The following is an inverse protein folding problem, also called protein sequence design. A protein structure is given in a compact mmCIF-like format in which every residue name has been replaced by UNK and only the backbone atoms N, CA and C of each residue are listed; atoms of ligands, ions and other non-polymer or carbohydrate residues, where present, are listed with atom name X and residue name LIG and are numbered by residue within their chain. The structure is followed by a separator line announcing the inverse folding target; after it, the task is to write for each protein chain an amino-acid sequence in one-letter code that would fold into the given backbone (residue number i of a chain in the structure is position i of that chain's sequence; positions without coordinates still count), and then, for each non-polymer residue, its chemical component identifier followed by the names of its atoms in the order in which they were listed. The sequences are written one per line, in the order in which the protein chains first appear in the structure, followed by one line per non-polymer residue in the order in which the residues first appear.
data_IF_183539756203
#
_entry.id   IF_183539756203
#
_cell.length_a   1.000
_cell.length_b   1.000
_cell.length_c   1.000
_cell.angle_alpha   90.00
_cell.angle_beta   90.00
_cell.angle_gamma   90.00
#
_symmetry.space_group_name_H-M   'P 1'
#
loop_
_entity.id
_entity.type
_entity.pdbx_description
1 polymer ?
#
# COMPACT_ATOMS: atom_id res chain seq x y z
N UNK A 1 44.76 35.15 12.89
CA UNK A 1 43.26 34.78 13.09
C UNK A 1 42.63 34.81 12.07
N UNK A 2 42.63 35.67 11.31
CA UNK A 2 41.17 35.50 10.35
C UNK A 2 41.53 34.74 9.05
N UNK A 3 43.00 34.17 8.58
CA UNK A 3 43.46 33.51 7.53
C UNK A 3 43.29 31.72 8.49
N UNK A 4 43.32 32.00 9.74
CA UNK A 4 43.10 30.50 9.98
C UNK A 4 41.23 30.04 9.89
N UNK A 5 40.07 30.92 10.10
CA UNK A 5 38.97 30.79 10.33
C UNK A 5 38.17 30.15 8.97
N UNK A 6 38.89 30.84 7.83
CA UNK A 6 38.58 30.92 6.27
C UNK A 6 38.72 29.37 6.10
N UNK A 7 40.06 28.56 6.30
CA UNK A 7 40.58 27.32 5.82
C UNK A 7 39.83 26.21 7.10
N UNK A 8 38.99 26.69 7.81
CA UNK A 8 38.37 25.64 8.67
C UNK A 8 36.97 25.93 7.84
N UNK A 9 36.37 26.83 7.71
CA UNK A 9 35.12 26.72 6.76
C UNK A 9 35.20 25.62 5.40
N UNK A 10 36.07 25.99 4.40
CA UNK A 10 36.34 25.81 3.40
C UNK A 10 36.55 23.68 3.88
N UNK A 11 36.53 22.96 4.22
CA UNK A 11 36.85 21.73 4.46
C UNK A 11 35.05 21.37 4.73
N UNK A 12 34.39 22.04 5.48
CA UNK A 12 32.79 21.12 5.42
C UNK A 12 31.75 21.36 4.21
N UNK A 13 32.34 21.22 3.62
CA UNK A 13 31.67 21.96 2.01
C UNK A 13 31.98 20.33 0.88
N UNK A 14 32.18 19.28 1.39
CA UNK A 14 32.84 18.01 0.36
C UNK A 14 31.85 16.89 0.90
N UNK A 15 31.18 16.62 1.54
CA UNK A 15 30.38 15.57 1.94
C UNK A 15 28.85 15.15 0.97
N UNK A 16 28.59 15.70 0.17
CA UNK A 16 27.81 15.11 -0.96
C UNK A 16 28.46 13.96 -1.13
N UNK A 17 27.22 13.05 -0.34
CA UNK A 17 27.60 11.61 -0.46
C UNK A 17 26.77 11.14 -1.90
N UNK A 18 27.82 11.06 -2.96
CA UNK A 18 27.19 10.23 -4.31
C UNK A 18 27.38 9.18 -4.30
N UNK A 19 26.04 8.68 -4.50
CA UNK A 19 26.00 7.33 -4.98
C UNK A 19 26.43 7.01 -6.30
N UNK A 20 27.11 5.61 -5.88
CA UNK A 20 27.28 5.31 -7.31
C UNK A 20 25.88 4.58 -8.07
N UNK A 21 26.39 4.75 -9.45
CA UNK A 21 25.17 3.69 -10.36
C UNK A 21 25.21 2.47 -10.09
N UNK A 22 24.46 1.88 -9.94
CA UNK A 22 23.79 0.47 -9.42
C UNK A 22 24.57 -0.61 -10.88
N UNK A 23 24.62 0.06 -11.92
CA UNK A 23 25.06 -0.67 -13.32
C UNK A 23 26.82 0.01 -12.81
N UNK A 24 27.68 -0.71 -13.12
CA UNK A 24 29.46 -0.13 -12.99
C UNK A 24 29.22 0.50 -14.22
N UNK A 25 30.54 1.79 -14.36
CA UNK A 25 30.82 1.88 -15.41
C UNK A 25 31.17 1.50 -16.54
N UNK A 26 30.91 1.44 -17.90
CA UNK A 26 31.47 0.58 -18.72
C UNK A 26 30.91 -0.73 -18.90
N UNK A 27 30.10 -1.30 -17.91
CA UNK A 27 28.93 -2.34 -18.11
C UNK A 27 27.97 -2.79 -19.10
N UNK A 28 28.09 -3.44 -20.18
CA UNK A 28 27.78 -3.73 -21.52
C UNK A 28 26.65 -4.69 -21.41
N UNK A 29 26.85 -5.40 -20.41
CA UNK A 29 25.82 -6.62 -20.33
C UNK A 29 24.31 -6.77 -19.89
N UNK A 30 23.83 -7.82 -19.89
CA UNK A 30 22.46 -7.66 -20.25
C UNK A 30 21.92 -7.09 -18.04
N UNK A 31 21.25 -6.52 -17.68
CA UNK A 31 20.83 -5.49 -16.33
C UNK A 31 18.87 -6.53 -15.99
N UNK A 32 19.36 -6.62 -15.07
CA UNK A 32 17.70 -6.96 -14.23
C UNK A 32 17.03 -5.88 -13.42
N UNK A 33 16.09 -5.94 -12.81
CA UNK A 33 15.27 -5.13 -12.27
C UNK A 33 15.37 -5.47 -10.92
N UNK A 34 15.59 -4.73 -9.12
CA UNK A 34 15.52 -4.95 -8.49
C UNK A 34 14.27 -3.49 -7.69
N UNK A 35 13.05 -4.15 -7.19
CA UNK A 35 12.82 -3.11 -6.27
C UNK A 35 12.48 -3.54 -4.87
N UNK A 36 13.02 -2.22 -4.06
CA UNK A 36 12.43 -2.23 -2.89
C UNK A 36 11.20 -2.10 -2.16
N UNK A 37 11.04 -2.80 -1.62
CA UNK A 37 9.27 -2.74 -0.80
C UNK A 37 9.07 -1.97 0.27
N UNK A 38 7.60 -2.02 1.02
CA UNK A 38 7.31 -1.71 1.96
C UNK A 38 5.96 -2.21 2.15
N UNK A 39 5.44 -2.75 3.36
CA UNK A 39 4.11 -3.15 4.45
C UNK A 39 3.89 -2.69 5.60
N UNK A 40 3.13 -2.45 5.96
CA UNK A 40 2.48 -2.43 7.77
C UNK A 40 3.05 -1.16 7.53
N UNK A 41 2.10 -0.03 6.48
CA UNK A 41 2.15 1.21 6.73
C UNK A 41 0.81 1.64 7.14
N UNK A 42 1.45 2.48 8.04
CA UNK A 42 0.61 3.83 9.00
C UNK A 42 0.75 4.76 8.61
N UNK A 43 -0.13 6.20 9.31
CA UNK A 43 -0.17 7.73 9.17
C UNK A 43 1.45 7.95 9.89
N UNK A 44 2.32 7.21 10.62
CA UNK A 44 3.87 7.74 10.74
C UNK A 44 4.75 6.65 11.04
N UNK A 45 4.47 5.42 10.24
CA UNK A 45 5.08 4.31 10.14
C UNK A 45 4.99 3.35 8.92
N UNK A 46 6.03 2.51 8.74
CA UNK A 46 6.00 1.79 7.92
C UNK A 46 7.23 0.61 7.88
N UNK A 47 7.17 -0.93 7.88
CA UNK A 47 8.45 -1.90 7.61
C UNK A 47 8.85 -1.73 6.22
N UNK A 48 10.22 -1.32 6.13
CA UNK A 48 10.73 -1.43 4.64
C UNK A 48 11.71 -2.49 4.30
N UNK A 49 11.31 -3.12 3.47
CA UNK A 49 12.28 -4.07 3.14
C UNK A 49 13.42 -3.09 1.66
N UNK A 50 14.94 -3.30 1.93
CA UNK A 50 15.60 -2.66 0.75
C UNK A 50 16.89 -3.33 0.34
N UNK A 51 17.55 -3.01 -0.44
CA UNK A 51 18.80 -3.57 -0.35
C UNK A 51 19.51 -1.58 -0.23
N UNK A 52 20.21 -2.48 0.67
CA UNK A 52 21.40 -1.02 1.04
C UNK A 52 22.36 -1.44 0.74
N UNK A 53 23.48 -2.16 0.50
CA UNK A 53 24.76 -2.24 -0.33
C UNK A 53 24.32 -3.51 -1.11
N UNK A 54 25.77 -3.00 -2.61
CA UNK A 54 25.79 -3.60 -3.28
C UNK A 54 27.38 -4.39 -3.90
N UNK A 55 27.46 -5.22 -3.58
CA UNK A 55 29.49 -5.40 -3.35
C UNK A 55 29.56 -4.40 -2.26
N UNK A 56 29.90 -4.30 -1.22
CA UNK A 56 29.78 -3.45 -0.21
C UNK A 56 29.79 -2.16 -0.97
N UNK A 57 29.32 -1.52 -1.78
CA UNK A 57 29.19 0.03 -1.93
C UNK A 57 27.66 0.38 -1.79
N UNK A 58 27.21 1.82 -0.78
CA UNK A 58 26.52 2.11 -0.42
C UNK A 58 24.86 2.21 -2.05
N UNK A 59 23.74 1.77 -1.87
CA UNK A 59 23.11 2.38 -2.71
C UNK A 59 21.44 3.16 -1.81
N UNK A 60 21.92 3.95 -3.29
CA UNK A 60 20.10 4.42 -2.83
C UNK A 60 18.97 3.93 -3.16
N UNK A 61 18.14 3.54 -1.78
CA UNK A 61 16.91 2.64 -1.78
C UNK A 61 15.44 3.72 -1.25
N UNK A 62 14.65 2.85 -0.86
CA UNK A 62 13.26 3.18 -0.18
C UNK A 62 13.18 3.77 0.45
N UNK A 63 14.00 3.82 1.75
CA UNK A 63 14.40 4.46 2.94
C UNK A 63 14.63 5.98 2.43
N UNK A 64 15.73 6.08 1.58
CA UNK A 64 16.16 7.02 1.04
C UNK A 64 15.05 8.39 0.98
N UNK A 65 13.98 7.46 -0.60
CA UNK A 65 13.45 7.84 -1.34
C UNK A 65 12.30 8.45 -0.29
N UNK A 66 11.88 7.68 0.72
CA UNK A 66 10.48 8.12 1.37
C UNK A 66 10.99 9.34 2.48
N UNK A 67 12.38 8.96 2.96
CA UNK A 67 13.00 10.52 3.93
C UNK A 67 13.18 12.06 2.98
N UNK A 68 13.18 11.71 1.60
CA UNK A 68 12.78 12.40 0.66
C UNK A 68 11.36 13.10 0.41
N UNK A 69 10.49 12.24 0.44
CA UNK A 69 8.73 12.49 -0.02
C UNK A 69 8.43 12.83 1.31
N UNK A 70 8.96 12.32 2.77
CA UNK A 70 8.11 12.76 3.91
C UNK A 70 8.74 14.18 4.20
N UNK A 71 9.99 14.65 4.12
CA UNK A 71 10.42 15.75 4.10
C UNK A 71 9.40 17.02 4.09
N UNK A 72 9.35 17.38 5.03
CA UNK A 72 8.46 19.49 5.93
C UNK A 72 6.69 18.30 5.97
N UNK A 73 6.61 17.03 5.90
CA UNK A 73 5.45 17.00 6.15
C UNK A 73 5.31 16.20 7.80
N UNK A 74 5.95 16.51 8.73
CA UNK A 74 5.82 16.33 10.26
C UNK A 74 5.73 15.17 10.53
N UNK A 75 5.12 14.85 11.23
CA UNK A 75 4.76 13.30 12.02
C UNK A 75 4.27 12.16 10.75
N UNK A 76 3.97 13.26 9.54
CA UNK A 76 3.04 12.17 8.44
C UNK A 76 4.02 11.19 7.66
N UNK A 77 4.18 10.12 7.69
CA UNK A 77 5.09 9.36 6.42
C UNK A 77 4.23 9.31 5.34
N UNK A 78 5.43 9.96 4.40
CA UNK A 78 4.97 9.73 2.60
C UNK A 78 5.92 8.41 2.49
N UNK A 79 5.64 7.22 2.62
CA UNK A 79 5.93 5.95 1.87
C UNK A 79 6.44 5.57 0.68
N UNK A 80 7.11 5.35 0.12
CA UNK A 80 7.42 5.65 -1.69
C UNK A 80 8.38 4.08 -1.51
N UNK A 81 8.40 3.33 -2.31
CA UNK A 81 9.53 2.41 -2.87
C UNK A 81 10.78 3.38 -3.84
N UNK A 82 11.45 2.36 -3.93
CA UNK A 82 12.46 2.48 -4.98
C UNK A 82 13.04 1.40 -5.75
N UNK A 83 13.16 1.14 -7.12
CA UNK A 83 13.03 0.42 -8.32
C UNK A 83 14.69 0.59 -8.61
N UNK A 84 15.27 -0.39 -9.04
CA UNK A 84 16.81 0.01 -9.78
C UNK A 84 17.27 -1.11 -11.02
N UNK A 85 17.89 -0.97 -11.60
CA UNK A 85 18.78 -1.82 -12.65
C UNK A 85 19.78 -2.50 -11.77
N UNK A 86 20.17 -3.82 -11.86
CA UNK A 86 21.26 -4.01 -11.30
C UNK A 86 22.26 -5.08 -12.46
N UNK A 87 23.48 -5.47 -12.69
CA UNK A 87 24.22 -5.92 -13.60
C UNK A 87 23.45 -7.70 -13.46
N UNK A 88 23.58 -8.43 -14.60
CA UNK A 88 22.94 -9.67 -14.55
C UNK A 88 24.40 -10.39 -14.75
N UNK A 89 25.24 -10.39 -12.92
CA UNK A 89 26.09 -11.55 -12.83
C UNK A 89 25.74 -11.52 -10.85
N UNK A 90 27.04 -12.67 -10.66
CA UNK A 90 26.52 -12.96 -8.87
C UNK A 90 27.26 -11.58 -8.48
N UNK A 91 25.92 -11.13 -7.49
CA UNK A 91 26.41 -10.12 -6.38
C UNK A 91 26.35 -10.51 -4.94
N UNK A 92 27.26 -9.70 -4.17
CA UNK A 92 26.73 -9.61 -2.97
C UNK A 92 26.01 -8.51 -2.64
N UNK A 93 24.63 -9.10 -2.09
CA UNK A 93 23.76 -7.65 -1.20
C UNK A 93 23.95 -8.15 -0.34
N UNK A 94 23.71 -6.45 0.64
CA UNK A 94 23.31 -6.23 1.82
C UNK A 94 22.20 -5.81 1.93
N UNK A 95 20.90 -6.76 2.41
CA UNK A 95 19.66 -6.45 2.76
C UNK A 95 19.19 -6.20 3.96
N UNK A 96 18.23 -5.16 3.86
CA UNK A 96 17.64 -4.80 5.09
C UNK A 96 16.19 -4.85 5.43
N UNK A 97 15.66 -4.99 6.49
CA UNK A 97 14.48 -5.12 6.85
C UNK A 97 14.31 -3.86 8.33
N UNK A 98 13.65 -2.76 8.22
CA UNK A 98 13.39 -2.11 9.09
C UNK A 98 12.16 -1.50 9.51
N UNK A 99 11.35 -1.40 10.88
CA UNK A 99 10.46 -0.28 10.82
C UNK A 99 11.06 0.95 10.93
N UNK A 100 9.97 1.43 9.64
CA UNK A 100 10.69 3.40 9.46
C UNK A 100 9.85 4.30 10.16
N UNK A 101 10.10 5.17 11.21
CA UNK A 101 9.15 5.96 11.14
C UNK A 101 9.20 7.77 10.69
N UNK A 102 8.13 8.41 11.42
CA UNK A 102 8.35 9.40 10.04
C UNK A 102 8.90 10.73 11.00
N UNK A 103 9.19 10.34 12.40
CA UNK A 103 9.33 11.13 13.26
C UNK A 103 11.06 10.74 14.27
N UNK A 104 12.28 11.23 14.10
CA UNK A 104 12.96 10.44 15.46
C UNK A 104 12.29 10.39 16.90
N UNK A 105 11.80 11.29 17.09
CA UNK A 105 11.20 11.14 18.72
C UNK A 105 10.37 9.33 18.72
N UNK A 106 9.41 9.49 17.68
CA UNK A 106 8.52 7.67 18.01
C UNK A 106 9.99 6.90 17.65
N UNK A 107 10.81 7.02 17.63
CA UNK A 107 11.75 5.43 17.63
C UNK A 107 12.01 5.56 19.41
N UNK A 108 11.98 6.93 20.15
CA UNK A 108 12.02 6.81 21.48
C UNK A 108 10.48 6.26 22.08
N UNK A 109 9.59 6.61 21.27
CA UNK A 109 8.41 6.58 22.17
C UNK A 109 7.76 4.61 21.84
N UNK A 110 8.22 3.97 20.88
CA UNK A 110 7.73 2.75 20.98
C UNK A 110 8.96 1.96 20.59
N UNK A 111 9.93 1.97 21.40
CA UNK A 111 11.06 1.22 21.27
C UNK A 111 10.82 -0.14 21.05
N UNK A 112 10.16 -0.73 21.63
CA UNK A 112 9.53 -2.30 21.81
C UNK A 112 9.37 -2.95 20.56
N UNK A 113 8.86 -1.66 19.33
CA UNK A 113 8.25 -1.92 17.96
C UNK A 113 9.12 -1.68 16.82
N UNK A 114 10.32 -1.41 17.18
CA UNK A 114 11.38 -1.27 15.99
C UNK A 114 12.52 -2.32 15.93
N UNK A 115 11.50 -3.36 15.00
CA UNK A 115 12.00 -4.43 14.45
C UNK A 115 13.12 -3.82 13.15
N UNK A 116 13.91 -4.55 13.26
CA UNK A 116 15.23 -4.82 12.20
C UNK A 116 15.81 -5.97 12.32
N UNK A 117 16.15 -6.11 10.86
CA UNK A 117 17.18 -7.37 10.37
C UNK A 117 18.03 -6.73 9.35
N UNK A 118 19.62 -7.03 9.17
CA UNK A 118 20.24 -6.73 8.39
C UNK A 118 21.86 -7.62 8.10
N UNK A 119 22.06 -8.13 7.01
CA UNK A 119 22.61 -8.86 6.53
C UNK A 119 23.19 -9.28 5.30
N UNK A 120 24.13 -9.62 4.67
CA UNK A 120 24.69 -10.13 3.76
C UNK A 120 24.16 -11.17 2.80
N UNK A 121 23.75 -11.13 2.02
CA UNK A 121 23.27 -12.66 0.97
C UNK A 121 23.94 -12.64 -0.28
N UNK A 122 24.44 -13.50 -1.33
CA UNK A 122 24.50 -14.11 -2.49
C UNK A 122 23.49 -13.88 -3.30
N UNK A 123 23.35 -13.07 -4.14
CA UNK A 123 22.15 -13.17 -5.10
C UNK A 123 22.65 -13.41 -6.67
N UNK A 124 22.31 -14.31 -7.44
CA UNK A 124 22.54 -14.08 -9.04
C UNK A 124 21.22 -14.55 -9.45
N UNK A 125 21.14 -13.13 -10.67
CA UNK A 125 19.60 -13.22 -10.99
C UNK A 125 19.68 -13.88 -12.74
N UNK A 126 18.82 -14.50 -12.74
CA UNK A 126 18.44 -14.89 -13.57
C UNK A 126 18.12 -13.97 -15.13
N UNK A 127 17.83 -14.41 -16.29
CA UNK A 127 17.51 -13.65 -17.14
C UNK A 127 16.35 -13.28 -17.51
N UNK A 128 15.97 -12.12 -17.87
CA UNK A 128 14.96 -11.03 -18.58
C UNK A 128 14.17 -11.17 -17.09
N UNK A 129 14.58 -11.27 -15.67
CA UNK A 129 13.93 -11.53 -14.35
C UNK A 129 13.81 -9.96 -13.59
N UNK A 130 12.63 -10.06 -13.18
CA UNK A 130 12.11 -8.71 -12.32
C UNK A 130 12.12 -9.37 -10.80
N UNK A 131 13.34 -8.77 -9.67
CA UNK A 131 13.00 -9.24 -8.46
C UNK A 131 12.61 -7.95 -7.42
N UNK A 132 12.18 -8.76 -5.89
CA UNK A 132 11.43 -8.08 -4.92
C UNK A 132 12.38 -8.17 -3.57
N UNK A 133 12.89 -6.95 -2.70
CA UNK A 133 12.84 -7.40 -1.35
C UNK A 133 11.89 -7.05 -0.97
N UNK A 134 12.29 -8.21 -0.31
CA UNK A 134 10.76 -8.30 0.58
C UNK A 134 11.11 -8.97 1.96
N UNK A 135 9.75 -8.61 3.46
CA UNK A 135 10.29 -9.40 4.74
C UNK A 135 9.49 -9.21 5.38
N UNK A 136 9.23 -9.91 6.14
CA UNK A 136 8.16 -10.02 7.51
C UNK A 136 8.94 -8.90 8.71
N UNK A 137 8.68 -8.33 9.32
CA UNK A 137 8.98 -8.21 10.88
C UNK A 137 8.06 -7.96 12.14
N UNK A 138 8.71 -8.65 12.94
CA UNK A 138 7.61 -9.03 13.79
C UNK A 138 8.46 -8.89 15.69
N UNK A 139 7.82 -9.41 16.62
CA UNK A 139 8.48 -9.27 17.95
C UNK A 139 9.59 -10.87 17.89
N UNK A 140 9.02 -11.99 17.43
CA UNK A 140 9.38 -13.09 17.68
C UNK A 140 10.31 -13.21 16.45
N UNK A 141 9.85 -13.06 15.53
CA UNK A 141 10.75 -13.56 13.76
C UNK A 141 10.55 -12.11 13.05
N UNK A 142 11.95 -12.26 12.13
CA UNK A 142 12.22 -11.57 11.59
C UNK A 142 13.23 -12.05 10.39
N UNK A 143 12.75 -11.35 9.20
CA UNK A 143 13.22 -11.85 7.72
C UNK A 143 13.34 -10.91 6.83
N UNK A 144 14.02 -10.87 5.65
CA UNK A 144 14.30 -10.23 4.54
C UNK A 144 14.76 -11.05 3.39
N UNK A 145 14.10 -11.10 2.14
CA UNK A 145 14.68 -11.78 1.06
C UNK A 145 14.37 -11.58 -0.22
N UNK A 146 15.05 -11.85 -0.83
CA UNK A 146 15.26 -11.45 -2.79
C UNK A 146 14.30 -12.91 -3.17
N UNK A 147 12.67 -12.23 -3.71
CA UNK A 147 11.87 -13.07 -4.69
C UNK A 147 12.21 -12.81 -6.07
N UNK A 148 11.89 -13.66 -7.07
CA UNK A 148 11.21 -13.49 -8.63
C UNK A 148 9.98 -12.95 -8.59
N UNK A 149 9.76 -12.28 -9.77
CA UNK A 149 8.24 -11.98 -10.25
C UNK A 149 7.40 -13.20 -10.01
N UNK A 150 7.55 -14.43 -9.53
CA UNK A 150 6.96 -15.48 -9.83
C UNK A 150 6.46 -15.70 -8.22
N UNK A 151 7.35 -15.34 -6.96
CA UNK A 151 7.12 -15.26 -5.92
C UNK A 151 8.07 -16.37 -5.23
N UNK A 152 9.06 -16.91 -6.46
CA UNK A 152 10.37 -17.90 -5.75
C UNK A 152 11.37 -17.47 -5.15
N UNK A 153 11.65 -17.82 -3.80
CA UNK A 153 12.46 -17.46 -3.03
C UNK A 153 14.17 -17.69 -3.63
N UNK A 154 14.82 -16.57 -3.85
CA UNK A 154 16.41 -16.74 -4.26
C UNK A 154 16.97 -16.92 -3.22
N UNK A 155 16.95 -16.00 -2.78
CA UNK A 155 17.98 -15.59 -1.25
C UNK A 155 17.31 -15.03 -0.31
N UNK A 156 17.98 -15.27 1.23
CA UNK A 156 16.53 -15.15 2.54
C UNK A 156 18.07 -15.29 3.66
N UNK A 157 17.55 -13.85 4.78
CA UNK A 157 18.08 -13.30 5.99
C UNK A 157 16.96 -13.74 6.63
N UNK A 158 17.07 -14.47 7.78
CA UNK A 158 15.97 -14.77 9.03
C UNK A 158 16.67 -14.71 9.80
N UNK A 159 15.80 -14.39 11.50
CA UNK A 159 16.29 -14.27 12.76
C UNK A 159 15.04 -14.54 13.45
N UNK A 160 15.22 -15.47 14.63
CA UNK A 160 14.10 -16.01 15.24
C UNK A 160 13.67 -17.13 14.90
N UNK A 161 12.48 -17.40 15.52
CA UNK A 161 11.15 -18.92 15.17
C UNK A 161 10.21 -18.24 14.63
N UNK A 162 9.57 -18.62 13.36
CA UNK A 162 8.60 -18.45 12.91
C UNK A 162 7.58 -18.93 13.90
N UNK A 163 6.17 -18.47 14.62
CA UNK A 163 5.32 -18.70 15.40
C UNK A 163 4.24 -19.63 14.21
N UNK A 164 3.89 -20.70 14.02
CA UNK A 164 3.04 -20.92 12.90
C UNK A 164 1.22 -20.48 14.26
N UNK A 165 1.13 -19.74 15.08
CA UNK A 165 0.44 -19.15 15.86
C UNK A 165 0.00 -17.96 15.52
N UNK A 166 -1.30 -17.45 14.82
CA UNK A 166 -1.50 -16.25 14.41
C UNK A 166 -1.22 -15.95 15.96
N UNK A 167 -0.31 -14.53 15.96
CA UNK A 167 -0.34 -13.95 17.55
C UNK A 167 -1.53 -13.24 18.31
N UNK A 168 -1.57 -14.07 19.08
CA UNK A 168 -2.22 -13.62 20.04
C UNK A 168 -2.56 -11.89 20.44
N UNK A 169 -3.03 -10.87 20.07
CA UNK A 169 -3.38 -9.78 20.01
C UNK A 169 -3.47 -9.35 21.84
N UNK A 170 -2.45 -9.10 22.03
CA UNK A 170 -2.17 -8.31 23.88
C UNK A 170 -3.19 -6.88 23.50
N UNK A 171 -4.29 -6.95 23.37
CA UNK A 171 -4.49 -5.63 22.87
C UNK A 171 -4.23 -4.66 24.60
N UNK A 172 -3.15 -4.27 24.41
CA UNK A 172 -2.97 -2.53 25.55
C UNK A 172 -3.47 -1.73 24.72
N UNK A 173 -4.86 -0.91 25.47
CA UNK A 173 -5.40 0.02 24.65
C UNK A 173 -4.75 1.13 24.93
N UNK A 174 -4.14 1.83 23.63
CA UNK A 174 -4.79 3.19 23.40
C UNK A 174 -4.78 3.50 22.29
N UNK A 175 -6.34 3.88 21.97
CA UNK A 175 -7.04 4.28 20.42
C UNK A 175 -5.52 4.78 19.29
N UNK A 176 -5.17 3.38 18.54
CA UNK A 176 -4.85 4.16 17.46
C UNK A 176 -5.13 3.01 16.14
N UNK A 177 -6.43 3.49 15.61
CA UNK A 177 -6.48 2.57 14.27
C UNK A 177 -6.19 1.81 13.94
N UNK A 178 -5.66 0.54 13.63
CA UNK A 178 -4.78 0.16 12.45
C UNK A 178 -5.78 -0.68 12.00
N UNK A 179 -6.19 0.00 10.84
CA UNK A 179 -6.47 -0.81 9.48
C UNK A 179 -6.08 -1.80 8.71
N UNK A 180 -5.82 -3.02 9.34
CA UNK A 180 -5.65 -3.75 8.61
C UNK A 180 -3.94 -4.74 8.31
N UNK A 181 -3.86 -5.87 9.22
CA UNK A 181 -3.21 -6.93 9.09
C UNK A 181 -3.72 -8.21 8.59
N UNK A 182 -3.35 -8.71 7.37
CA UNK A 182 -3.55 -10.45 7.19
C UNK A 182 -5.03 -10.89 6.35
N UNK A 183 -4.07 -11.58 5.26
CA UNK A 183 -4.81 -12.50 4.52
C UNK A 183 -5.29 -12.07 3.22
N UNK A 184 -4.34 -11.88 2.69
CA UNK A 184 -4.67 -11.63 0.78
C UNK A 184 -4.31 -13.11 0.73
N UNK A 185 -5.59 -13.68 0.25
CA UNK A 185 -5.31 -14.56 -1.07
C UNK A 185 -6.38 -14.31 -2.21
N UNK A 186 -5.94 -14.04 -3.63
CA UNK A 186 -6.13 -13.82 -4.65
C UNK A 186 -4.59 -14.01 -5.50
N UNK A 187 -4.84 -15.29 -6.35
CA UNK A 187 -3.26 -15.52 -6.51
C UNK A 187 -2.35 -14.63 -7.47
N UNK A 188 -3.04 -13.62 -7.78
CA UNK A 188 -2.40 -12.56 -8.96
C UNK A 188 -2.65 -11.03 -8.01
N UNK A 189 -3.37 -10.63 -6.95
CA UNK A 189 -3.08 -9.53 -6.16
C UNK A 189 -2.12 -9.90 -5.10
N UNK A 190 -1.62 -11.38 -4.37
CA UNK A 190 -0.97 -11.33 -3.48
C UNK A 190 0.42 -11.26 -3.41
N UNK A 191 0.65 -11.11 -5.11
CA UNK A 191 1.88 -11.19 -5.56
C UNK A 191 2.06 -9.40 -5.63
N UNK A 192 1.37 -7.94 -5.91
CA UNK A 192 1.49 -6.66 -5.74
C UNK A 192 1.88 -5.87 -4.69
N UNK A 193 2.80 -5.59 -4.06
CA UNK A 193 3.01 -4.70 -3.07
C UNK A 193 3.14 -3.73 -3.20
N UNK A 194 3.18 -2.18 -1.80
CA UNK A 194 3.59 -1.24 -2.23
C UNK A 194 5.07 -1.29 -2.35
N UNK A 195 5.10 0.23 -3.04
CA UNK A 195 6.64 0.23 -3.34
C UNK A 195 7.31 -0.58 -4.53
N UNK A 196 6.31 -1.08 -5.59
CA UNK A 196 6.61 -1.57 -6.62
C UNK A 196 6.56 -0.79 -8.25
N UNK A 197 7.20 -0.51 -8.72
CA UNK A 197 7.17 -0.06 -9.51
C UNK A 197 5.72 0.01 -10.57
N UNK A 198 5.41 0.82 -11.35
CA UNK A 198 4.07 1.02 -12.65
C UNK A 198 4.70 0.05 -13.98
N UNK A 199 5.99 -0.28 -14.13
CA UNK A 199 6.16 -0.98 -15.13
C UNK A 199 6.01 -2.63 -15.10
N UNK A 200 6.55 -2.85 -13.19
CA UNK A 200 6.32 -4.38 -12.97
C UNK A 200 4.97 -4.11 -13.06
N UNK A 201 3.63 -3.61 -12.50
CA UNK A 201 2.26 -3.73 -12.06
C UNK A 201 2.05 -4.73 -13.54
N UNK A 202 2.78 -3.39 -15.13
CA UNK A 202 2.52 -4.00 -16.21
C UNK A 202 2.92 -5.19 -16.63
N UNK A 203 3.72 -5.21 -16.43
CA UNK A 203 5.03 -6.58 -16.48
C UNK A 203 4.00 -7.71 -16.31
N UNK A 204 3.17 -7.93 -14.87
CA UNK A 204 2.60 -8.78 -13.76
C UNK A 204 1.05 -9.51 -14.58
N UNK A 205 0.33 -7.83 -14.87
CA UNK A 205 -1.01 -8.27 -14.85
C UNK A 205 -1.38 -7.77 -16.42
N UNK A 206 -0.26 -7.40 -17.24
CA UNK A 206 -0.68 -6.69 -18.80
C UNK A 206 -0.74 -4.88 -18.60
N UNK A 207 -0.75 -4.62 -19.56
CA UNK A 207 -1.50 -2.95 -19.59
C UNK A 207 -2.91 -3.06 -19.13
N UNK A 208 -3.24 -1.74 -18.27
CA UNK A 208 -4.10 -1.37 -17.60
C UNK A 208 -5.20 -1.01 -18.47
N UNK A 209 -6.91 -1.35 -18.43
CA UNK A 209 -7.57 -0.98 -19.56
C UNK A 209 -7.93 0.38 -19.14
N UNK A 210 -7.26 1.14 -17.97
CA UNK A 210 -7.87 2.12 -17.91
C UNK A 210 -6.40 3.14 -17.23
N UNK A 211 -6.30 4.12 -17.86
CA UNK A 211 -5.02 4.87 -16.59
C UNK A 211 -5.86 6.51 -16.78
N UNK A 212 -5.76 6.98 -15.13
CA UNK A 212 -6.23 8.02 -14.90
C UNK A 212 -4.75 9.02 -14.45
N UNK A 213 -5.50 10.66 -13.87
CA UNK A 213 -4.56 11.32 -13.35
C UNK A 213 -4.99 12.15 -12.58
N UNK A 214 -4.93 12.05 -10.61
CA UNK A 214 -5.17 12.79 -9.82
C UNK A 214 -4.45 13.84 -9.86
N UNK A 215 -5.12 14.96 -10.11
CA UNK A 215 -4.03 16.32 -9.99
C UNK A 215 -3.85 16.41 -8.42
N UNK A 216 -2.23 16.87 -8.24
CA UNK A 216 -2.23 17.25 -6.93
C UNK A 216 -2.55 18.79 -6.75
N UNK A 217 -2.38 18.95 -5.31
CA UNK A 217 -3.00 20.65 -4.89
C UNK A 217 -1.84 20.96 -4.38
N UNK A 218 -0.61 22.24 -4.89
CA UNK A 218 -0.39 22.81 -4.00
C UNK A 218 -0.23 23.15 -2.85
N UNK A 219 -1.35 24.02 -2.83
CA UNK A 219 -2.44 24.15 -1.05
C UNK A 219 -2.45 23.48 -0.21
N UNK A 220 -3.15 22.28 -0.50
CA UNK A 220 -2.95 21.04 0.43
C UNK A 220 -1.54 19.85 0.11
N UNK A 221 -0.23 20.33 -0.19
CA UNK A 221 0.56 19.74 -0.40
C UNK A 221 0.62 18.40 -0.75
N UNK A 222 -0.09 18.10 -1.48
CA UNK A 222 -0.42 17.00 -2.51
C UNK A 222 -0.20 16.52 -3.85
N UNK A 223 0.60 15.61 -3.80
CA UNK A 223 1.65 15.13 -5.14
C UNK A 223 0.41 14.72 -6.44
N UNK A 224 0.92 14.83 -7.69
CA UNK A 224 0.13 14.04 -8.51
C UNK A 224 -0.20 12.36 -7.92
N UNK A 225 -1.21 11.74 -8.58
CA UNK A 225 -1.25 9.81 -8.77
C UNK A 225 -1.74 9.94 -9.88
N UNK A 226 -1.09 8.73 -10.22
CA UNK A 226 -1.63 7.93 -11.57
C UNK A 226 -2.26 6.55 -10.94
N UNK A 227 -3.49 6.31 -11.58
CA UNK A 227 -4.40 5.20 -11.26
C UNK A 227 -4.15 4.43 -12.19
N UNK A 228 -3.86 2.62 -12.27
CA UNK A 228 -4.19 1.83 -12.68
C UNK A 228 -5.39 1.41 -12.87
N UNK A 229 -6.13 1.24 -13.63
CA UNK A 229 -6.97 0.13 -13.71
C UNK A 229 -7.20 -0.95 -14.58
N UNK A 230 -7.30 -2.32 -13.27
CA UNK A 230 -7.60 -3.65 -14.03
C UNK A 230 -9.11 -4.01 -13.86
N UNK A 231 -9.37 -4.37 -14.87
CA UNK A 231 -10.97 -5.40 -14.87
C UNK A 231 -10.52 -6.22 -14.13
N UNK A 232 -11.95 -6.56 -13.32
CA UNK A 232 -11.89 -7.79 -12.19
C UNK A 232 -10.18 -8.19 -10.90
N UNK A 233 -9.52 -7.07 -10.93
CA UNK A 233 -8.20 -7.06 -10.52
C UNK A 233 -8.48 -6.44 -9.21
N UNK A 234 -7.89 -4.90 -9.63
CA UNK A 234 -7.85 -3.79 -8.74
C UNK A 234 -7.30 -2.67 -9.50
N UNK A 235 -7.00 -1.00 -8.42
CA UNK A 235 -6.84 -0.47 -9.24
C UNK A 235 -5.72 0.12 -8.28
N UNK A 236 -4.49 0.12 -9.05
CA UNK A 236 -3.05 1.25 -8.42
C UNK A 236 -2.90 2.12 -8.40
N UNK A 237 -2.78 2.73 -7.22
CA UNK A 237 -2.77 4.13 -7.51
C UNK A 237 -1.25 4.50 -7.25
N UNK A 238 -0.55 5.01 -8.23
CA UNK A 238 1.35 5.34 -8.09
C UNK A 238 1.49 6.88 -7.59
N UNK A 239 2.62 6.94 -7.09
CA UNK A 239 3.25 8.40 -6.51
C UNK A 239 3.68 8.51 -7.74
N UNK A 240 3.08 10.29 -8.83
CA UNK A 240 3.34 10.87 -9.28
C UNK A 240 2.63 10.88 -10.50
N UNK A 241 3.07 12.24 -11.30
CA UNK A 241 2.02 12.53 -12.35
C UNK A 241 2.69 11.49 -13.60
N UNK A 242 2.02 11.78 -14.65
CA UNK A 242 2.31 10.80 -15.93
C UNK A 242 3.54 11.05 -16.77
N UNK A 243 4.32 11.76 -16.32
CA UNK A 243 5.76 12.53 -16.67
C UNK A 243 6.93 11.53 -16.02
N UNK A 244 6.14 11.35 -14.97
CA UNK A 244 7.09 10.20 -13.45
C UNK A 244 6.39 9.03 -13.46
N UNK A 245 5.50 8.45 -14.56
CA UNK A 245 4.97 7.09 -14.17
C UNK A 245 5.85 5.52 -14.22
N UNK A 246 7.29 6.72 -15.38
CA UNK A 246 8.50 5.36 -14.99
C UNK A 246 9.21 5.11 -13.85
N UNK A 247 9.18 5.76 -12.64
CA UNK A 247 9.75 5.82 -11.42
C UNK A 247 8.85 5.77 -10.43
N UNK A 248 7.32 5.45 -10.48
CA UNK A 248 6.36 5.52 -9.67
C UNK A 248 6.08 4.28 -9.27
N UNK A 249 5.87 4.72 -8.36
CA UNK A 249 5.35 3.09 -7.32
C UNK A 249 3.96 3.17 -6.99
N UNK A 250 3.53 1.88 -5.94
CA UNK A 250 2.26 1.62 -5.92
C UNK A 250 2.11 2.14 -4.37
N UNK A 251 1.53 3.09 -4.45
CA UNK A 251 1.14 3.44 -3.33
C UNK A 251 -0.05 3.35 -2.34
N UNK A 252 -0.86 2.66 -3.05
CA UNK A 252 -2.33 2.02 -2.85
C UNK A 252 -2.97 1.09 -3.43
N UNK A 253 -3.45 0.24 -3.24
CA UNK A 253 -3.84 -1.15 -3.76
C UNK A 253 -5.54 -1.21 -3.65
N UNK A 254 -6.60 -0.66 -4.28
CA UNK A 254 -7.99 -0.19 -4.23
C UNK A 254 -8.38 -1.61 -4.90
N UNK A 255 -9.22 -2.46 -3.87
CA UNK A 255 -9.68 -3.80 -4.85
C UNK A 255 -10.86 -3.59 -5.37
N UNK A 256 -10.89 -4.23 -6.70
CA UNK A 256 -12.08 -3.92 -6.86
C UNK A 256 -12.90 -5.04 -6.30
N UNK A 257 -14.48 -4.46 -6.33
CA UNK A 257 -15.37 -4.96 -5.34
C UNK A 257 -16.48 -5.97 -6.24
N UNK A 258 -16.23 -7.50 -5.53
CA UNK A 258 -17.46 -7.96 -6.59
C UNK A 258 -16.74 -8.72 -7.76
N UNK A 259 -15.09 -7.91 -8.04
CA UNK A 259 -14.51 -8.84 -9.05
C UNK A 259 -14.33 -10.22 -9.50
N UNK A 260 -14.96 -11.27 -9.92
CA UNK A 260 -14.46 -12.76 -9.45
C UNK A 260 -14.72 -13.15 -8.47
N UNK A 261 -14.24 -14.25 -8.68
CA UNK A 261 -15.19 -15.50 -6.94
C UNK A 261 -14.82 -15.57 -6.11
N UNK A 262 -13.40 -14.91 -5.98
CA UNK A 262 -12.48 -14.73 -4.73
C UNK A 262 -12.80 -13.39 -3.59
N UNK A 263 -13.38 -12.39 -4.78
CA UNK A 263 -12.77 -10.89 -4.44
C UNK A 263 -14.93 -10.92 -3.59
N UNK A 264 -15.71 -11.76 -4.46
CA UNK A 264 -17.11 -11.93 -3.98
C UNK A 264 -17.04 -13.05 -2.44
N UNK A 265 -16.33 -13.97 -2.00
CA UNK A 265 -16.83 -14.49 -1.36
C UNK A 265 -15.90 -13.79 -0.09
N UNK A 266 -14.78 -12.87 -0.29
CA UNK A 266 -14.07 -12.16 0.71
C UNK A 266 -15.48 -10.77 1.34
N UNK A 267 -16.18 -10.33 0.08
CA UNK A 267 -17.47 -8.50 0.43
C UNK A 267 -18.01 -10.08 1.16
N UNK A 268 -18.65 -11.24 0.77
CA UNK A 268 -19.19 -12.29 1.87
C UNK A 268 -19.36 -12.13 3.21
N UNK A 269 -17.78 -12.73 3.38
CA UNK A 269 -17.44 -12.54 5.02
C UNK A 269 -17.51 -11.31 5.40
N UNK A 270 -16.87 -10.29 5.23
CA UNK A 270 -16.64 -8.65 5.13
C UNK A 270 -18.34 -8.11 5.60
N UNK A 271 -19.42 -8.94 4.70
CA UNK A 271 -20.73 -8.27 5.27
C UNK A 271 -21.30 -8.99 5.85
N UNK A 272 -20.55 -10.55 6.62
CA UNK A 272 -21.70 -11.20 7.56
C UNK A 272 -21.07 -10.39 9.10
N UNK A 273 -20.18 -9.37 9.11
CA UNK A 273 -20.16 -8.56 10.75
C UNK A 273 -21.21 -8.39 10.75
N UNK A 274 -21.26 -8.55 12.02
CA UNK A 274 -22.24 -8.23 13.29
C UNK A 274 -21.87 -7.25 13.60
N UNK A 275 -20.57 -6.44 13.74
CA UNK A 275 -20.17 -5.32 14.89
C UNK A 275 -20.01 -4.38 13.51
N UNK A 276 -21.51 -2.80 14.18
CA UNK A 276 -21.42 -2.09 13.46
C UNK A 276 -20.40 -1.18 13.25
N UNK A 277 -18.88 -1.45 13.80
CA UNK A 277 -17.65 -0.14 13.57
C UNK A 277 -16.95 -1.07 12.54
N UNK A 278 -16.72 -2.55 12.73
CA UNK A 278 -16.61 -3.19 11.51
C UNK A 278 -17.06 -2.91 9.96
N UNK A 279 -18.97 -3.24 10.13
CA UNK A 279 -19.06 -2.94 8.67
C UNK A 279 -19.05 -1.38 8.06
N UNK A 280 -18.97 -0.28 9.28
CA UNK A 280 -18.73 0.90 8.74
C UNK A 280 -17.43 0.70 7.99
N UNK A 281 -16.50 0.28 8.52
CA UNK A 281 -14.91 0.73 7.78
C UNK A 281 -15.19 -0.12 6.59
N UNK A 282 -15.34 -1.70 6.55
CA UNK A 282 -15.67 -2.18 5.38
C UNK A 282 -16.58 -1.66 4.38
N UNK A 283 -17.27 -0.70 5.18
CA UNK A 283 -18.56 0.07 4.16
C UNK A 283 -17.25 1.23 3.06
N UNK A 284 -16.67 2.14 4.06
CA UNK A 284 -15.71 3.38 3.97
C UNK A 284 -14.94 2.17 2.57
N UNK A 285 -13.90 1.05 2.85
CA UNK A 285 -13.52 0.88 2.20
C UNK A 285 -13.58 0.71 0.86
N UNK A 286 -14.76 0.37 0.89
CA UNK A 286 -15.54 0.12 -0.59
C UNK A 286 -15.92 1.88 -1.10
N UNK A 287 -16.78 2.53 -0.59
CA UNK A 287 -16.78 3.56 -1.28
C UNK A 287 -15.75 4.50 -1.93
N UNK A 288 -14.18 3.67 -1.68
CA UNK A 288 -12.80 4.32 -2.61
C UNK A 288 -12.80 3.87 -3.71
N UNK A 289 -13.95 2.43 -4.08
CA UNK A 289 -13.51 2.01 -5.72
C UNK A 289 -14.38 2.37 -6.32
N UNK A 290 -13.68 3.11 -7.44
CA UNK A 290 -14.37 3.65 -8.93
C UNK A 290 -15.35 2.58 -9.20
N UNK A 291 -15.55 1.30 -9.22
CA UNK A 291 -15.82 0.55 -9.84
C UNK A 291 -16.45 -0.82 -8.86
N UNK A 292 -17.55 -0.84 -8.77
CA UNK A 292 -18.41 -2.14 -8.13
C UNK A 292 -19.47 -2.98 -8.88
N UNK A 293 -19.05 -4.31 -8.96
CA UNK A 293 -19.66 -5.27 -9.92
C UNK A 293 -21.21 -5.39 -9.37
N UNK A 294 -22.07 -5.82 -10.30
CA UNK A 294 -23.66 -5.72 -9.57
C UNK A 294 -23.48 -6.83 -8.73
N UNK A 295 -23.39 -8.25 -8.88
CA UNK A 295 -23.27 -9.25 -8.04
C UNK A 295 -22.65 -8.88 -6.38
N UNK A 296 -21.55 -7.57 -6.37
CA UNK A 296 -20.98 -7.61 -5.30
C UNK A 296 -22.28 -6.18 -4.69
N UNK A 297 -22.94 -5.38 -5.49
CA UNK A 297 -24.23 -4.84 -4.93
C UNK A 297 -25.31 -5.17 -4.67
N UNK A 298 -25.94 -6.46 -4.72
CA UNK A 298 -26.27 -7.19 -4.72
C UNK A 298 -26.05 -8.09 -2.93
N UNK A 299 -25.15 -8.04 -2.88
CA UNK A 299 -24.72 -8.59 -1.56
C UNK A 299 -25.13 -7.27 -0.74
N UNK A 300 -24.52 -6.01 -0.62
CA UNK A 300 -24.22 -4.84 0.02
C UNK A 300 -25.98 -4.45 0.48
N UNK A 301 -26.82 -5.05 -0.84
CA UNK A 301 -28.33 -4.47 -0.46
C UNK A 301 -28.68 -5.36 0.22
N UNK A 302 -28.54 -6.40 0.08
CA UNK A 302 -28.75 -7.73 1.03
C UNK A 302 -28.03 -7.01 2.34
N UNK A 303 -27.71 -6.97 2.75
CA UNK A 303 -26.96 -6.77 3.98
C UNK A 303 -27.05 -5.65 4.56
N UNK A 304 -27.42 -4.18 3.63
CA UNK A 304 -28.36 -2.95 4.04
C UNK A 304 -30.04 -3.34 4.71
N UNK A 305 -30.64 -4.18 3.73
CA UNK A 305 -31.83 -4.36 4.11
C UNK A 305 -31.95 -5.47 5.39
N UNK A 306 -30.69 -6.38 5.94
CA UNK A 306 -30.62 -6.90 7.21
C UNK A 306 -30.77 -6.42 8.19
N UNK A 307 -29.82 -5.17 7.99
CA UNK A 307 -29.74 -3.91 9.11
C UNK A 307 -30.48 -3.17 9.37
N UNK A 308 -31.32 -2.75 8.42
CA UNK A 308 -32.79 -1.79 8.61
C UNK A 308 -33.77 -2.77 9.39
N UNK A 309 -33.73 -4.39 9.23
CA UNK A 309 -34.32 -4.69 10.14
C UNK A 309 -34.67 -4.56 11.54
N UNK A 310 -33.41 -4.41 11.56
CA UNK A 310 -32.46 -4.01 13.16
C UNK A 310 -31.71 -2.71 13.33
N UNK A 311 -32.38 -1.41 12.82
CA UNK A 311 -31.74 -0.61 13.07
C UNK A 311 -31.44 0.17 14.63
N UNK A 312 -30.45 0.46 14.54
CA UNK A 312 -30.32 1.52 16.12
C UNK A 312 -29.19 2.06 15.63
N UNK A 313 -28.73 3.65 16.66
CA UNK A 313 -28.33 4.79 16.64
C UNK A 313 -26.75 3.76 16.70
N UNK A 314 -26.02 2.83 17.06
CA UNK A 314 -24.82 1.93 16.94
C UNK A 314 -24.85 1.88 15.12
N UNK A 315 -25.54 0.91 14.65
CA UNK A 315 -25.31 0.71 13.53
C UNK A 315 -26.02 1.48 12.33
N UNK A 316 -26.66 2.67 12.51
CA UNK A 316 -27.03 3.66 11.46
C UNK A 316 -25.95 4.27 10.51
N UNK A 317 -24.66 4.27 11.16
CA UNK A 317 -24.07 5.03 10.87
C UNK A 317 -23.34 4.04 9.23
N UNK A 318 -23.16 2.64 9.93
CA UNK A 318 -22.79 1.86 9.38
C UNK A 318 -23.12 1.71 7.78
N UNK A 319 -24.94 1.01 8.23
CA UNK A 319 -25.80 1.50 6.77
C UNK A 319 -26.10 2.92 6.19
N UNK A 320 -25.77 3.63 6.81
CA UNK A 320 -25.67 4.91 5.83
C UNK A 320 -24.34 5.27 4.74
N UNK A 321 -23.27 4.53 5.48
CA UNK A 321 -21.82 4.30 4.95
C UNK A 321 -22.32 3.45 3.38
N UNK A 322 -22.82 1.88 3.46
CA UNK A 322 -23.51 1.63 2.46
C UNK A 322 -24.19 1.65 1.90
N UNK A 323 -24.82 2.48 2.21
CA UNK A 323 -25.83 3.36 0.81
C UNK A 323 -25.47 3.96 0.11
N UNK A 324 -24.46 4.62 0.73
CA UNK A 324 -23.28 5.47 -0.10
C UNK A 324 -22.51 4.68 -1.26
N UNK A 325 -22.04 3.64 -0.73
CA UNK A 325 -21.64 2.58 -1.93
C UNK A 325 -22.26 1.92 -2.55
N UNK A 326 -23.52 2.04 -2.90
CA UNK A 326 -24.36 1.59 -3.79
C UNK A 326 -24.51 3.31 -4.46
N UNK A 327 -24.65 4.19 -4.00
CA UNK A 327 -24.98 5.94 -4.91
C UNK A 327 -23.79 5.84 -5.56
N UNK A 328 -22.15 5.44 -5.38
CA UNK A 328 -20.55 5.37 -5.82
C UNK A 328 -20.75 4.83 -6.95
N UNK A 329 -21.51 3.39 -6.81
CA UNK A 329 -21.65 2.44 -8.26
C UNK A 329 -21.79 2.92 -9.32
N UNK A 330 -22.74 4.04 -9.54
CA UNK A 330 -23.60 4.69 -10.63
C UNK A 330 -24.42 3.69 -11.49
N UNK A 331 -24.63 2.63 -10.93
CA UNK A 331 -25.57 1.75 -10.86
C UNK A 331 -26.76 1.80 -10.98
N UNK A 332 -27.67 2.65 -12.26
CA UNK A 332 -29.12 2.84 -12.38
C UNK A 332 -29.98 1.87 -11.54
N UNK A 333 -30.31 0.75 -11.66
CA UNK A 333 -30.81 -0.41 -11.05
C UNK A 333 -30.80 -0.49 -10.17
N UNK A 334 -30.02 0.08 -9.10
CA UNK A 334 -29.91 0.35 -7.26
C UNK A 334 -31.09 1.50 -6.69
N UNK A 335 -31.44 2.27 -7.91
CA UNK A 335 -32.57 3.64 -7.74
C UNK A 335 -33.60 3.08 -7.39
N UNK A 336 -34.61 1.97 -8.05
CA UNK A 336 -35.66 1.52 -6.97
C UNK A 336 -35.92 0.97 -5.71
N UNK A 337 -33.99 0.46 -5.41
CA UNK A 337 -34.05 -0.05 -4.28
C UNK A 337 -33.85 0.69 -3.31
N UNK A 338 -33.26 2.15 -3.49
CA UNK A 338 -33.25 3.39 -2.28
C UNK A 338 -34.31 4.10 -2.38
N UNK A 339 -34.82 4.19 -3.50
CA UNK A 339 -36.48 4.29 -3.21
C UNK A 339 -37.38 3.71 -2.10
N UNK A 340 -37.24 2.02 -1.68
CA UNK A 340 -37.92 1.30 -1.21
C UNK A 340 -37.14 1.94 0.05
N UNK A 341 -36.15 1.91 0.36
CA UNK A 341 -35.40 2.36 1.46
C UNK A 341 -35.87 3.48 1.92
N UNK A 342 -36.16 4.71 1.41
CA UNK A 342 -35.99 5.80 1.68
C UNK A 342 -37.92 5.78 2.23
N UNK A 343 -38.45 5.57 1.30
CA UNK A 343 -39.74 5.10 1.92
C UNK A 343 -40.09 4.03 3.15
N UNK A 344 -39.22 3.15 3.53
CA UNK A 344 -39.71 2.34 4.44
C UNK A 344 -38.94 2.52 5.96
N UNK A 345 -37.64 3.41 5.56
CA UNK A 345 -37.03 3.39 7.19
C UNK A 345 -37.59 5.16 7.71
N UNK A 346 -37.53 4.51 9.30
CA UNK A 346 -38.08 5.88 10.21
C UNK A 346 -36.87 6.79 10.57
N UNK A 347 -35.43 6.27 10.12
CA UNK A 347 -34.52 7.05 10.25
C UNK A 347 -34.25 7.92 9.48
N UNK A 348 -34.40 9.59 10.06
CA UNK A 348 -33.93 10.64 9.26
C UNK A 348 -32.42 10.54 8.33
N UNK A 349 -31.29 10.00 8.96
CA UNK A 349 -30.18 9.79 8.70
C UNK A 349 -30.43 9.01 7.33
N UNK A 350 -30.56 7.86 7.18
CA UNK A 350 -31.00 6.69 6.23
C UNK A 350 -31.52 7.61 5.02
N UNK A 351 -32.67 8.07 5.20
CA UNK A 351 -33.55 8.90 4.54
C UNK A 351 -33.20 9.53 3.52
N UNK A 352 -31.92 10.38 4.44
CA UNK A 352 -31.12 11.88 3.55
C UNK A 352 -30.35 10.78 2.85
N UNK A 353 -29.68 9.86 2.81
CA UNK A 353 -28.68 9.02 2.59
C UNK A 353 -29.24 8.82 1.13
N UNK A 354 -30.17 7.50 1.37
CA UNK A 354 -30.82 7.31 0.12
C UNK A 354 -31.55 8.03 -1.13
N UNK A 355 -31.99 9.65 -0.38
CA UNK A 355 -32.30 10.60 -1.58
C UNK A 355 -31.27 11.04 -2.19
N UNK A 356 -30.19 11.31 -1.28
CA UNK A 356 -28.93 11.62 -2.25
C UNK A 356 -28.10 11.21 -3.59
N UNK A 357 -28.54 9.78 -3.00
CA UNK A 357 -27.49 8.73 -3.70
C UNK A 357 -29.03 8.87 -4.63
N UNK A 358 -29.73 8.72 -4.41
CA UNK A 358 -30.76 8.32 -5.88
C UNK A 358 -30.13 10.38 -6.55
N UNK A 359 -30.23 10.91 -6.29
CA UNK A 359 -29.88 12.05 -7.38
C UNK A 359 -28.32 11.89 -7.83
N UNK A 360 -27.91 11.32 -7.36
CA UNK A 360 -26.14 10.94 -7.58
C UNK A 360 -26.53 9.96 -8.75
N UNK A 361 -26.98 9.04 -8.77
CA UNK A 361 -27.78 8.06 -9.78
C UNK A 361 -28.13 8.20 -10.93
N UNK A 362 -29.33 9.23 -10.64
CA UNK A 362 -29.87 9.97 -12.01
C UNK A 362 -29.11 10.77 -12.86
N UNK A 363 -27.87 11.13 -12.27
CA UNK A 363 -27.19 12.27 -13.42
C UNK A 363 -26.00 11.08 -14.19
#
# INVERSE_FOLDING_TARGET
MRALFLFVLFNFLTACVSYESSIPKGYTGEAVTISDTYSNKTLSSAHFFYVKEMNGKPMYNAVRSTNGASSGQGAKLVAVGYSRKVPKAKLTLKVAGEVFRAAPILYMFNADENYAIEGEIEFTPNKDEFYFVKGELSETYSAVWIEDIHGKVISKLEEGEKSDKAPELVVKSKVYDPVFTESVNVDELSNINLGESSELVKVRLGEPTKVSVIEGNFFKRTRDKTVFFYEDIAQFVFNGGPDFIKIATVIEIIPVVGGGESNLQRLKKEMSSTDPKELREYAKKYYKSDYIYPNALDVISQKIEEELKRLSDQNTDAVAWLIRVIGRSKNSDYIGFLNDISAQTSSTKIKRYANKMIEELEK
#
